data_IF_765495496260
#
_entry.id   IF_765495496260
#
_cell.length_a   1.000
_cell.length_b   1.000
_cell.length_c   1.000
_cell.angle_alpha   90.00
_cell.angle_beta   90.00
_cell.angle_gamma   90.00
#
_symmetry.space_group_name_H-M   'P 1'
#
loop_
_entity.id
_entity.type
_entity.pdbx_description
1 polymer ?
#
# COMPACT_ATOMS: atom_id res chain seq x y z
N UNK A 1 4.73 16.61 9.51
CA UNK A 1 4.94 15.39 9.01
C UNK A 1 6.24 15.75 9.87
N UNK A 2 7.67 16.55 10.05
CA UNK A 2 8.56 16.61 9.97
C UNK A 2 9.29 17.26 11.52
N UNK A 3 8.55 16.67 11.88
CA UNK A 3 9.06 16.66 13.37
C UNK A 3 10.05 14.83 13.46
N UNK A 4 11.51 15.79 13.91
CA UNK A 4 12.52 14.16 13.75
C UNK A 4 11.91 13.19 14.68
N UNK A 5 12.11 11.61 14.87
CA UNK A 5 12.14 11.11 16.16
C UNK A 5 13.08 11.47 17.44
N UNK A 6 12.36 11.57 18.37
CA UNK A 6 13.18 11.45 19.49
C UNK A 6 12.97 10.81 20.56
N UNK A 7 13.15 11.28 21.76
CA UNK A 7 13.34 9.93 23.06
C UNK A 7 11.66 9.55 23.70
N UNK A 8 10.80 10.69 22.73
CA UNK A 8 9.55 10.18 23.43
C UNK A 8 8.30 10.34 22.12
N UNK A 9 8.90 10.78 20.92
CA UNK A 9 8.43 10.35 19.66
C UNK A 9 9.18 9.51 18.63
N UNK A 10 8.22 8.81 17.99
CA UNK A 10 8.54 7.75 16.71
C UNK A 10 7.26 8.37 15.78
N UNK A 11 7.64 8.42 14.31
CA UNK A 11 6.65 8.59 13.27
C UNK A 11 7.09 7.50 12.17
N UNK A 12 6.12 6.76 11.80
CA UNK A 12 6.13 5.44 10.97
C UNK A 12 5.14 6.11 9.48
N UNK A 13 5.82 6.32 8.67
CA UNK A 13 4.56 6.44 7.38
C UNK A 13 4.87 4.93 6.49
N UNK A 14 3.38 5.05 5.98
CA UNK A 14 3.80 3.75 5.11
C UNK A 14 3.72 3.79 3.53
N UNK A 15 4.39 3.27 2.78
CA UNK A 15 4.15 3.88 1.44
C UNK A 15 3.38 2.67 0.98
N UNK A 16 2.77 2.90 0.07
CA UNK A 16 1.32 2.58 -0.57
C UNK A 16 -0.32 2.45 0.36
N UNK A 17 0.03 3.14 1.42
CA UNK A 17 -1.29 2.86 2.40
C UNK A 17 -2.40 4.23 2.11
N UNK A 18 -3.72 4.02 2.11
CA UNK A 18 -4.60 4.51 2.18
C UNK A 18 -5.36 5.30 3.47
N UNK A 19 -6.40 5.73 3.73
CA UNK A 19 -7.00 6.41 5.12
C UNK A 19 -7.09 5.40 5.90
N UNK A 20 -7.98 4.08 4.84
CA UNK A 20 -8.66 3.27 5.66
C UNK A 20 -8.43 1.50 4.82
N UNK A 21 -7.98 0.85 5.37
CA UNK A 21 -7.66 -0.83 5.24
C UNK A 21 -8.83 -1.34 4.72
N UNK A 22 -9.06 -2.08 3.73
CA UNK A 22 -10.11 -2.73 2.94
C UNK A 22 -10.52 -3.82 4.23
N UNK A 23 -10.12 -4.31 4.97
CA UNK A 23 -10.11 -5.24 6.13
C UNK A 23 -11.52 -4.35 6.50
N UNK A 24 -12.17 -3.40 6.71
CA UNK A 24 -12.69 -2.49 7.67
C UNK A 24 -14.09 -2.43 7.07
N UNK A 25 -14.17 -2.79 4.99
CA UNK A 25 -15.00 -3.10 4.31
C UNK A 25 -16.17 -4.51 4.94
N UNK A 26 -15.42 -5.26 6.07
CA UNK A 26 -16.31 -6.66 6.13
C UNK A 26 -16.77 -7.40 5.14
N UNK A 27 -16.16 -7.35 3.81
CA UNK A 27 -16.08 -8.06 3.05
C UNK A 27 -17.05 -7.72 1.75
N UNK A 28 -17.53 -6.40 2.15
CA UNK A 28 -19.22 -5.44 1.47
C UNK A 28 -18.00 -4.86 0.10
N UNK A 29 -18.54 -5.04 -1.06
CA UNK A 29 -17.91 -4.76 -2.42
C UNK A 29 -18.13 -3.19 -2.36
N UNK A 30 -17.09 -2.27 -2.17
CA UNK A 30 -17.13 -1.35 -2.12
C UNK A 30 -16.18 -0.72 -3.51
N UNK A 31 -16.42 0.20 -4.23
CA UNK A 31 -15.59 1.09 -4.77
C UNK A 31 -14.50 0.36 -5.70
N UNK A 32 -15.48 -0.11 -6.68
CA UNK A 32 -14.77 -1.39 -7.55
C UNK A 32 -14.44 -0.67 -9.09
N UNK A 33 -14.46 0.49 -9.24
CA UNK A 33 -14.31 1.22 -10.64
C UNK A 33 -13.42 2.83 -10.10
N UNK A 34 -11.99 3.07 -10.03
CA UNK A 34 -11.46 2.27 -9.42
C UNK A 34 -11.43 1.18 -8.48
N UNK A 35 -10.27 0.13 -8.41
CA UNK A 35 -10.58 -1.12 -7.15
C UNK A 35 -9.93 0.16 -6.46
N UNK A 36 -10.97 -0.23 -5.17
CA UNK A 36 -10.17 0.42 -3.75
C UNK A 36 -8.49 -0.36 -3.22
N UNK A 37 -8.14 0.27 -2.50
CA UNK A 37 -6.54 -0.44 -2.19
C UNK A 37 -6.64 -1.42 -1.51
N UNK A 38 -6.37 -2.70 -2.09
CA UNK A 38 -6.08 -3.46 -1.29
C UNK A 38 -4.57 -3.87 -1.23
N UNK A 39 -3.83 -3.06 -1.48
CA UNK A 39 -2.26 -3.45 -1.13
C UNK A 39 -1.86 -2.18 0.10
N UNK A 40 -0.61 -2.41 0.53
CA UNK A 40 -0.16 -1.49 1.34
C UNK A 40 -0.87 -1.29 2.50
N UNK A 41 -1.48 -2.07 2.92
CA UNK A 41 -2.34 -2.81 4.19
C UNK A 41 -1.41 -2.06 5.60
N UNK A 42 -2.18 -0.86 6.08
CA UNK A 42 -1.32 -0.32 7.26
C UNK A 42 -1.25 -1.19 8.18
N UNK A 43 -2.49 -1.84 8.33
CA UNK A 43 -2.73 -2.81 9.75
C UNK A 43 -1.66 -3.46 10.11
N UNK A 44 -0.91 -3.98 9.44
CA UNK A 44 0.09 -4.94 9.51
C UNK A 44 0.94 -3.88 10.42
N UNK A 45 1.97 -2.94 10.20
CA UNK A 45 2.34 -1.77 10.48
C UNK A 45 1.66 -0.84 11.87
N UNK A 46 0.39 -0.84 12.08
CA UNK A 46 -0.11 -0.48 12.92
C UNK A 46 0.14 -1.58 14.11
N UNK A 47 -0.26 -3.06 14.00
CA UNK A 47 -0.22 -4.40 15.14
C UNK A 47 0.86 -3.95 15.25
N UNK A 48 2.46 -4.02 14.44
CA UNK A 48 3.78 -4.06 14.90
C UNK A 48 4.05 -2.48 15.69
N UNK A 49 3.63 -1.23 15.56
CA UNK A 49 3.68 -0.33 16.45
C UNK A 49 2.94 -0.28 17.61
N UNK A 50 1.65 -1.04 17.71
CA UNK A 50 1.07 -1.16 18.87
C UNK A 50 1.99 -1.60 19.83
N UNK A 51 2.65 -3.00 19.12
CA UNK A 51 3.53 -3.94 20.34
C UNK A 51 4.63 -3.30 20.69
N UNK A 52 5.32 -2.22 19.45
CA UNK A 52 6.74 -1.76 20.20
C UNK A 52 6.22 -0.62 20.83
N UNK A 53 5.18 0.01 21.20
CA UNK A 53 4.75 1.00 22.16
C UNK A 53 4.48 0.43 23.56
N UNK A 54 3.79 -0.76 23.58
CA UNK A 54 3.88 -1.48 24.96
C UNK A 54 4.95 -1.48 25.01
N UNK A 55 5.97 -2.34 24.35
CA UNK A 55 7.38 -2.41 24.90
C UNK A 55 8.56 -1.30 25.22
N UNK A 56 8.23 -0.38 24.91
CA UNK A 56 8.38 1.18 25.45
C UNK A 56 7.77 1.22 26.31
N UNK A 57 6.72 1.50 26.54
CA UNK A 57 6.30 2.09 28.15
C UNK A 57 6.54 0.80 29.11
N UNK A 58 6.95 -0.29 29.00
CA UNK A 58 7.44 -1.54 29.80
C UNK A 58 8.69 -1.33 30.17
N UNK A 59 9.81 -1.91 28.95
CA UNK A 59 10.97 -2.03 29.48
C UNK A 59 11.85 -0.61 29.04
N UNK A 60 11.08 0.49 27.68
CA UNK A 60 11.97 1.69 27.59
C UNK A 60 12.45 1.09 25.85
N UNK A 61 12.57 0.12 25.57
CA UNK A 61 12.94 -0.61 24.37
C UNK A 61 12.18 0.24 23.22
N UNK A 62 13.03 1.42 22.97
CA UNK A 62 12.23 2.67 21.76
C UNK A 62 11.82 1.47 20.68
N UNK A 63 10.20 1.79 19.83
CA UNK A 63 10.29 1.32 18.52
C UNK A 63 11.31 1.86 17.24
N UNK A 64 11.50 1.09 16.50
CA UNK A 64 12.45 1.12 14.64
C UNK A 64 12.33 2.66 14.90
N UNK A 65 13.52 3.40 13.99
CA UNK A 65 13.37 4.28 13.13
C UNK A 65 12.70 3.76 12.08
N UNK A 66 11.64 4.58 11.39
CA UNK A 66 10.97 4.51 10.12
C UNK A 66 12.18 5.34 8.85
N UNK A 67 11.73 5.22 7.71
CA UNK A 67 12.22 5.78 6.78
C UNK A 67 10.97 6.71 6.40
N UNK A 68 10.96 7.89 6.32
CA UNK A 68 9.96 8.89 6.14
C UNK A 68 9.70 8.69 4.45
N UNK A 69 8.17 9.52 3.90
CA UNK A 69 7.83 9.26 2.54
C UNK A 69 8.67 10.71 2.19
N UNK A 70 9.38 10.25 1.12
CA UNK A 70 9.64 11.89 0.48
C UNK A 70 8.39 12.42 0.33
N UNK A 71 9.12 13.82 0.08
CA UNK A 71 8.02 15.25 -0.30
C UNK A 71 8.56 15.71 -1.64
N UNK A 72 7.80 16.38 -2.09
CA UNK A 72 7.99 17.47 -3.00
C UNK A 72 8.65 18.53 -2.85
N UNK A 73 8.22 18.92 -1.77
CA UNK A 73 8.87 20.02 -0.83
C UNK A 73 8.78 20.15 0.95
N UNK A 74 9.11 20.49 1.35
CA UNK A 74 9.39 20.73 2.94
C UNK A 74 7.67 21.18 3.27
N UNK A 75 7.01 22.33 2.87
CA UNK A 75 5.78 22.72 2.83
C UNK A 75 4.66 21.94 2.05
N UNK A 76 4.93 20.82 0.83
CA UNK A 76 4.56 20.02 0.50
C UNK A 76 3.48 18.87 1.32
N UNK A 77 2.33 18.61 0.49
CA UNK A 77 0.97 17.79 0.68
C UNK A 77 1.59 16.91 0.27
N UNK A 78 2.28 16.74 -1.02
CA UNK A 78 2.82 15.71 -2.15
C UNK A 78 3.74 15.01 -1.80
N UNK A 79 3.62 13.34 -2.17
CA UNK A 79 4.66 12.87 -1.69
C UNK A 79 5.34 12.42 -3.38
N UNK A 80 6.46 12.33 -3.48
CA UNK A 80 7.42 11.74 -4.64
C UNK A 80 7.03 10.32 -5.13
N UNK A 81 6.65 10.07 -6.05
CA UNK A 81 6.77 8.53 -6.83
C UNK A 81 7.27 8.10 -7.59
N UNK A 82 7.85 7.02 -7.67
CA UNK A 82 8.89 6.66 -8.50
C UNK A 82 8.01 6.55 -9.82
N UNK A 83 8.64 6.87 -11.18
CA UNK A 83 7.77 6.86 -12.29
C UNK A 83 7.56 5.54 -12.78
N UNK A 84 8.42 4.71 -12.56
CA UNK A 84 8.19 3.29 -12.76
C UNK A 84 7.23 2.37 -12.28
N UNK A 85 6.80 3.01 -11.13
CA UNK A 85 5.83 2.30 -10.09
C UNK A 85 4.42 2.83 -10.35
N UNK A 86 4.64 4.05 -9.95
CA UNK A 86 3.99 5.12 -9.53
C UNK A 86 3.47 5.16 -8.12
N UNK A 87 4.50 4.43 -7.10
CA UNK A 87 4.14 4.40 -5.97
C UNK A 87 5.03 5.40 -5.28
N UNK A 88 4.74 5.69 -4.37
CA UNK A 88 6.07 6.93 -3.26
C UNK A 88 7.15 6.26 -2.93
N UNK A 89 7.89 7.42 -3.13
CA UNK A 89 9.42 6.85 -2.45
C UNK A 89 9.56 7.07 -1.28
N UNK A 90 10.06 6.27 -0.70
CA UNK A 90 10.51 6.50 1.12
C UNK A 90 9.29 5.73 2.07
N UNK A 91 9.01 5.65 2.68
CA UNK A 91 7.98 5.07 3.70
C UNK A 91 8.72 4.13 4.34
N UNK A 92 7.91 3.41 5.11
CA UNK A 92 7.80 1.60 5.73
C UNK A 92 7.44 0.92 3.96
N UNK A 93 7.96 0.15 3.59
CA UNK A 93 7.29 -0.50 2.34
C UNK A 93 7.26 -2.31 2.43
N UNK A 94 6.36 -2.17 3.43
CA UNK A 94 5.51 -3.52 3.67
C UNK A 94 6.11 -5.03 2.14
N UNK A 95 5.96 -6.02 1.77
CA UNK A 95 6.02 -6.87 0.90
C UNK A 95 5.41 -6.32 -0.44
N UNK A 96 3.88 -5.93 -0.44
CA UNK A 96 3.22 -5.14 -1.31
C UNK A 96 3.64 -4.44 -2.31
N UNK A 97 4.59 -3.53 -1.59
CA UNK A 97 5.10 -2.15 -1.80
C UNK A 97 7.13 -2.21 -2.15
N UNK A 98 7.30 -2.88 -1.68
CA UNK A 98 8.79 -3.95 -2.09
C UNK A 98 8.85 -4.64 -2.96
N UNK A 99 7.89 -5.77 -3.35
CA UNK A 99 7.98 -6.23 -4.22
C UNK A 99 6.30 -6.44 -5.30
N UNK A 100 5.97 -4.66 -5.69
CA UNK A 100 4.62 -4.68 -6.73
C UNK A 100 4.52 -5.45 -7.63
N UNK A 101 3.47 -5.98 -8.07
CA UNK A 101 2.65 -5.85 -9.14
C UNK A 101 1.21 -5.13 -9.24
N UNK A 102 1.30 -3.87 -8.52
CA UNK A 102 0.19 -2.74 -8.75
C UNK A 102 1.10 -1.51 -8.43
N UNK A 103 0.52 -0.58 -8.75
CA UNK A 103 0.09 0.91 -8.32
C UNK A 103 -1.32 0.87 -6.65
N UNK A 104 -0.32 0.80 -5.96
CA UNK A 104 -1.22 0.84 -4.54
C UNK A 104 -0.95 2.84 -4.06
N UNK A 105 -1.70 3.47 -4.01
CA UNK A 105 -2.20 4.78 -4.02
C UNK A 105 -3.01 4.87 -3.13
N UNK A 106 -3.15 5.90 -1.87
CA UNK A 106 -3.82 6.61 -0.54
C UNK A 106 -4.89 7.80 -1.32
N UNK A 107 -4.92 8.09 -2.84
CA UNK A 107 -4.95 9.14 -3.80
C UNK A 107 -6.31 8.50 -4.32
N UNK A 108 -7.51 8.57 -4.32
CA UNK A 108 -8.87 8.22 -5.38
C UNK A 108 -8.84 9.61 -6.23
N UNK A 109 -8.95 9.29 -7.27
CA UNK A 109 -9.00 10.65 -8.44
C UNK A 109 -10.39 10.64 -8.18
N UNK A 110 -10.97 12.11 -8.58
CA UNK A 110 -12.11 13.22 -8.41
C UNK A 110 -13.14 12.40 -9.25
N UNK A 111 -13.44 11.62 -10.44
CA UNK A 111 -13.95 11.37 -11.43
C UNK A 111 -14.06 9.93 -11.25
N UNK A 112 -13.60 9.40 -10.24
CA UNK A 112 -13.84 7.65 -9.65
C UNK A 112 -15.43 7.83 -8.98
N UNK A 113 -16.38 7.65 -9.54
CA UNK A 113 -17.55 7.34 -9.04
C UNK A 113 -17.66 6.21 -8.22
N UNK A 114 -17.84 6.16 -6.70
CA UNK A 114 -18.32 4.71 -6.09
C UNK A 114 -19.35 3.99 -6.98
N UNK A 115 -19.10 2.85 -6.53
CA UNK A 115 -19.89 1.98 -6.39
C UNK A 115 -20.55 1.14 -5.76
N UNK A 116 -22.03 0.91 -5.79
CA UNK A 116 -22.99 1.35 -6.60
C UNK A 116 -23.55 2.76 -6.49
N UNK A 117 -22.99 3.08 -7.94
CA UNK A 117 -23.54 4.95 -7.91
C UNK A 117 -25.24 5.49 -7.49
N UNK A 118 -24.49 6.08 -6.38
CA UNK A 118 -25.67 6.54 -5.86
C UNK A 118 -26.37 7.71 -5.49
N UNK A 119 -27.35 8.29 -5.92
CA UNK A 119 -27.74 9.59 -5.93
C UNK A 119 -27.54 10.58 -4.83
N UNK A 120 -27.31 9.55 -3.51
CA UNK A 120 -26.75 10.48 -2.47
C UNK A 120 -25.23 10.32 -2.04
N UNK A 121 -24.42 11.55 -2.51
CA UNK A 121 -23.43 12.00 -2.06
C UNK A 121 -22.50 11.31 -1.19
N UNK A 122 -23.24 10.52 -0.14
CA UNK A 122 -22.03 9.61 0.46
C UNK A 122 -21.60 8.39 0.20
N UNK A 123 -21.55 7.49 -0.52
CA UNK A 123 -21.10 6.64 -0.86
C UNK A 123 -19.50 7.18 -1.79
N UNK A 124 -19.35 8.26 -2.19
CA UNK A 124 -18.39 9.23 -3.17
C UNK A 124 -17.25 9.12 -1.67
N UNK A 125 -17.95 9.58 -0.49
CA UNK A 125 -16.75 10.22 0.38
C UNK A 125 -16.31 8.93 0.84
N UNK A 126 -17.11 7.43 1.24
CA UNK A 126 -16.00 6.25 1.83
C UNK A 126 -15.26 5.91 0.95
N UNK A 127 -15.75 6.09 0.14
CA UNK A 127 -14.63 5.40 -1.31
C UNK A 127 -13.04 6.17 -1.16
N UNK A 128 -13.15 7.19 -1.08
CA UNK A 128 -11.76 8.38 -1.14
C UNK A 128 -11.45 7.87 0.04
N UNK A 129 -11.78 7.08 1.03
CA UNK A 129 -10.91 6.31 2.31
C UNK A 129 -9.56 5.08 1.69
N UNK A 130 -10.34 4.57 1.07
CA UNK A 130 -9.88 3.53 0.81
C UNK A 130 -8.90 3.30 -0.60
N UNK A 131 -8.25 4.38 -0.82
CA UNK A 131 -7.56 5.01 -1.81
C UNK A 131 -7.57 3.87 -3.24
N UNK A 132 -6.62 3.87 -4.11
CA UNK A 132 -6.83 2.92 -5.14
C UNK A 132 -5.60 2.04 -5.42
N UNK A 133 -6.13 0.69 -5.69
CA UNK A 133 -5.20 -0.12 -6.40
C UNK A 133 -5.26 -0.21 -7.54
N UNK A 134 -4.27 -0.16 -8.78
CA UNK A 134 -4.17 -0.84 -10.14
C UNK A 134 -3.16 -1.87 -10.39
N UNK A 135 -3.74 -2.74 -10.60
CA UNK A 135 -3.39 -3.87 -11.04
C UNK A 135 -2.51 -4.31 -12.52
N UNK A 136 -0.95 -4.30 -12.09
CA UNK A 136 -0.25 -4.27 -13.61
C UNK A 136 -0.47 -5.44 -14.75
N UNK A 137 -1.52 -5.41 -15.37
CA UNK A 137 -2.35 -6.28 -16.17
C UNK A 137 -2.43 -6.18 -17.53
N UNK A 138 -1.92 -5.64 -18.20
CA UNK A 138 -1.21 -5.08 -19.64
C UNK A 138 -2.49 -4.24 -19.80
N UNK A 139 -3.14 -2.82 -19.40
CA UNK A 139 -3.86 -2.47 -19.66
C UNK A 139 -5.10 -2.73 -19.82
N UNK A 140 -5.79 -3.83 -18.98
CA UNK A 140 -7.18 -5.15 -19.22
C UNK A 140 -7.96 -4.09 -18.35
N UNK A 141 -7.94 -3.27 -17.69
CA UNK A 141 -8.92 -2.89 -16.53
C UNK A 141 -10.31 -1.62 -17.51
N UNK A 142 -10.76 -0.79 -16.68
CA UNK A 142 -11.73 -0.24 -16.94
C UNK A 142 -11.00 1.36 -16.51
N UNK A 143 -10.01 1.47 -16.04
CA UNK A 143 -9.18 2.89 -15.51
C UNK A 143 -8.08 3.21 -16.58
N UNK A 144 -7.82 2.38 -17.08
CA UNK A 144 -6.74 1.91 -18.10
C UNK A 144 -7.04 3.69 -19.19
N UNK A 145 -5.89 4.18 -19.11
CA UNK A 145 -5.75 5.21 -20.73
C UNK A 145 -6.55 6.45 -20.66
N UNK A 146 -7.08 6.38 -19.26
CA UNK A 146 -8.41 7.49 -18.77
C UNK A 146 -7.13 7.89 -17.83
N UNK A 147 -6.85 10.03 -18.78
CA UNK A 147 -5.87 10.69 -17.85
C UNK A 147 -6.00 10.99 -16.61
N UNK A 148 -7.52 10.90 -15.97
CA UNK A 148 -8.08 10.57 -14.57
C UNK A 148 -8.23 10.29 -13.79
N UNK A 149 -8.33 8.33 -14.12
CA UNK A 149 -8.13 7.86 -13.38
C UNK A 149 -7.62 6.46 -12.92
N UNK A 150 -6.38 6.41 -13.99
CA UNK A 150 -5.09 5.48 -13.87
C UNK A 150 -4.08 5.65 -13.03
N UNK A 151 -4.23 4.38 -12.07
CA UNK A 151 -3.30 5.26 -10.82
C UNK A 151 -1.79 4.60 -11.29
N UNK A 152 -1.56 4.25 -12.41
CA UNK A 152 -0.58 3.19 -13.01
C UNK A 152 0.33 4.21 -13.96
N UNK A 153 1.63 4.11 -13.75
CA UNK A 153 2.57 4.46 -15.05
C UNK A 153 1.79 4.09 -16.30
N UNK A 154 1.80 4.80 -17.63
CA UNK A 154 1.35 4.51 -18.59
C UNK A 154 2.59 3.89 -19.55
N UNK A 155 3.01 3.06 -20.19
CA UNK A 155 2.46 1.77 -20.35
C UNK A 155 3.06 1.18 -19.05
N UNK A 156 1.95 0.29 -18.18
CA UNK A 156 2.21 -0.64 -17.07
C UNK A 156 3.63 -1.33 -17.06
N UNK A 157 4.03 -1.53 -15.78
CA UNK A 157 5.16 -2.46 -15.54
C UNK A 157 4.93 -3.80 -16.29
N UNK A 158 5.74 -4.69 -16.88
CA UNK A 158 5.51 -6.31 -16.97
C UNK A 158 5.80 -6.45 -15.60
N UNK A 159 5.12 -7.21 -15.05
CA UNK A 159 5.21 -8.13 -13.66
C UNK A 159 6.05 -9.11 -14.58
N UNK A 160 5.91 -9.86 -15.82
CA UNK A 160 7.13 -10.99 -16.03
C UNK A 160 8.11 -10.84 -16.43
N UNK A 161 8.23 -9.26 -16.83
CA UNK A 161 9.87 -8.94 -17.02
C UNK A 161 10.33 -8.24 -15.91
N UNK A 162 9.58 -8.23 -14.55
CA UNK A 162 10.49 -7.83 -13.64
C UNK A 162 10.61 -9.12 -12.23
N UNK A 163 9.72 -10.30 -12.25
CA UNK A 163 10.24 -11.58 -11.86
C UNK A 163 10.33 -12.72 -12.63
N UNK A 164 9.66 -13.04 -13.83
CA UNK A 164 9.80 -13.81 -14.50
C UNK A 164 9.15 -15.06 -14.42
N UNK A 165 8.59 -15.42 -13.25
CA UNK A 165 7.88 -16.45 -12.96
C UNK A 165 7.31 -16.21 -11.32
N UNK A 166 6.01 -16.40 -11.23
CA UNK A 166 5.38 -16.89 -10.04
C UNK A 166 6.40 -17.70 -8.42
N UNK A 167 7.34 -18.20 -8.89
CA UNK A 167 8.06 -18.61 -7.59
C UNK A 167 8.92 -18.11 -7.72
N UNK A 168 9.41 -17.40 -8.50
CA UNK A 168 10.74 -16.48 -8.02
C UNK A 168 10.17 -14.78 -7.23
N UNK A 169 8.56 -14.49 -7.80
CA UNK A 169 8.02 -13.48 -7.30
C UNK A 169 7.62 -13.56 -5.38
N UNK A 170 7.41 -14.78 -5.14
CA UNK A 170 6.99 -15.68 -4.52
C UNK A 170 7.81 -15.61 -3.22
N UNK A 171 9.01 -15.75 -3.87
CA UNK A 171 10.62 -15.57 -3.23
C UNK A 171 11.15 -14.36 -2.54
N UNK A 172 10.97 -13.26 -3.64
CA UNK A 172 11.19 -12.29 -3.21
C UNK A 172 10.46 -11.66 -2.37
N UNK A 173 9.00 -11.51 -2.66
CA UNK A 173 7.96 -11.13 -1.60
C UNK A 173 8.01 -11.34 -0.04
N UNK A 174 8.60 -13.15 -0.03
CA UNK A 174 8.61 -13.97 1.04
C UNK A 174 9.74 -13.15 2.11
N UNK A 175 11.07 -12.88 1.46
CA UNK A 175 12.03 -12.23 1.21
C UNK A 175 11.90 -10.69 1.81
N UNK A 176 11.08 -10.03 1.14
CA UNK A 176 10.68 -8.48 1.96
C UNK A 176 9.87 -8.47 2.48
N UNK A 177 9.34 -9.47 3.49
CA UNK A 177 8.34 -9.90 4.63
C UNK A 177 9.07 -10.17 5.71
N UNK A 178 10.37 -10.78 5.72
CA UNK A 178 11.07 -11.20 6.75
C UNK A 178 12.18 -10.37 6.74
N UNK A 179 12.58 -9.13 5.75
CA UNK A 179 13.17 -8.05 5.80
C UNK A 179 12.33 -6.77 7.00
N UNK A 180 10.84 -6.83 6.44
CA UNK A 180 10.19 -5.79 7.57
C UNK A 180 9.80 -6.37 8.69
N UNK A 181 10.15 -7.84 9.08
CA UNK A 181 10.00 -8.92 10.60
C UNK A 181 11.56 -8.13 11.38
N UNK A 182 12.28 -8.52 10.29
CA UNK A 182 13.72 -8.28 10.79
C UNK A 182 13.92 -6.68 11.44
N UNK A 183 13.37 -5.45 10.22
CA UNK A 183 13.32 -3.99 10.49
C UNK A 183 12.21 -3.89 11.96
N UNK A 184 11.37 -4.46 12.32
CA UNK A 184 10.36 -4.59 13.52
C UNK A 184 9.18 -3.63 12.79
N UNK A 185 8.71 -3.73 11.63
CA UNK A 185 7.69 -3.04 11.02
C UNK A 185 6.66 -4.23 10.72
N UNK A 186 6.94 -5.42 10.43
CA UNK A 186 5.97 -6.63 11.19
C UNK A 186 6.21 -6.95 11.72
N UNK A 187 4.86 -8.22 12.08
CA UNK A 187 5.45 -9.37 13.32
C UNK A 187 5.23 -10.21 12.48
N UNK A 188 6.10 -11.16 13.18
CA UNK A 188 6.16 -12.55 12.56
C UNK A 188 4.89 -13.51 12.68
N UNK A 189 4.01 -13.13 13.64
CA UNK A 189 2.67 -14.01 13.35
C UNK A 189 1.99 -12.99 12.69
N UNK A 190 2.14 -11.78 12.06
CA UNK A 190 1.26 -11.68 10.37
C UNK A 190 2.03 -11.92 9.75
N UNK A 191 2.54 -13.04 9.47
CA UNK A 191 3.66 -13.62 8.02
C UNK A 191 2.64 -14.50 7.45
N UNK A 192 1.87 -15.34 7.95
CA UNK A 192 0.50 -16.10 7.39
C UNK A 192 0.03 -15.08 6.32
N UNK A 193 -0.97 -13.90 7.18
CA UNK A 193 -1.45 -13.19 6.55
C UNK A 193 -1.47 -12.20 5.30
N UNK A 194 0.36 -11.62 5.03
CA UNK A 194 0.54 -10.72 4.71
C UNK A 194 0.91 -11.57 3.47
N UNK A 195 1.70 -12.84 3.34
CA UNK A 195 2.08 -13.76 2.65
C UNK A 195 0.29 -14.00 1.53
N UNK A 196 -1.11 -13.72 1.71
CA UNK A 196 -2.47 -14.70 1.20
C UNK A 196 -2.05 -13.58 -0.29
N UNK A 197 -1.92 -12.16 -0.39
CA UNK A 197 -2.24 -11.62 -1.69
C UNK A 197 -0.88 -12.25 -2.86
N UNK A 198 0.14 -12.68 -2.41
CA UNK A 198 1.11 -13.18 -3.35
C UNK A 198 1.11 -14.63 -3.58
N UNK A 199 0.04 -15.19 -2.80
CA UNK A 199 -0.39 -16.34 -3.19
C UNK A 199 -1.91 -16.01 -4.53
N UNK A 200 -2.36 -15.51 -4.25
CA UNK A 200 -3.54 -15.20 -5.52
C UNK A 200 -3.34 -15.90 -7.05
N UNK A 201 -4.05 -16.65 -7.32
CA UNK A 201 -4.00 -17.03 -8.50
C UNK A 201 -4.17 -16.18 -9.87
N UNK A 202 -4.49 -15.08 -9.18
CA UNK A 202 -5.56 -13.82 -10.02
C UNK A 202 -4.24 -12.86 -10.64
N UNK A 203 -2.96 -13.26 -10.67
CA UNK A 203 -1.89 -12.82 -11.30
C UNK A 203 -1.79 -13.73 -12.62
N UNK A 204 -1.27 -12.32 -13.63
CA UNK A 204 -1.41 -13.22 -14.96
C UNK A 204 -0.03 -13.41 -15.50
N UNK A 205 0.35 -14.92 -14.79
CA UNK A 205 1.52 -15.40 -15.04
C UNK A 205 1.53 -15.65 -16.23
N UNK A 206 1.13 -15.80 -17.29
CA UNK A 206 0.82 -16.21 -18.78
C UNK A 206 0.77 -15.25 -19.96
#
# INVERSE_FOLDING_TARGET
>A
HQQPDNENLRIWEVAGASHADLILSYGIPLCSSPAANNGGSHRFVFRAGMRALTQWLEDGTAPAIAPRLQLTSPEAVTVVVDPATGIAEGGIRLPEVAVPVATNSGLRPESAAGYPPSEESGSDFICNLFGVTDEWNNDRDRSDGAIDTDGSPYPEPSVRELYGSARNYRALYLEAALDSIDQGFLLEEDLEEVMEPALDYRFPWW
#
